data_IF_152735076339
#
_entry.id   IF_152735076339
#
_cell.length_a   1.000
_cell.length_b   1.000
_cell.length_c   1.000
_cell.angle_alpha   90.00
_cell.angle_beta   90.00
_cell.angle_gamma   90.00
#
_symmetry.space_group_name_H-M   'P 1'
#
loop_
_entity.id
_entity.type
_entity.pdbx_description
1 polymer ?
#
# COMPACT_ATOMS: atom_id res chain seq x y z
N UNK A 1 -4.93 15.15 -4.34
CA UNK A 1 -6.60 14.32 -4.27
C UNK A 1 -7.01 14.04 -3.40
N UNK A 2 -8.08 14.65 -2.95
CA UNK A 2 -8.89 14.18 -1.61
C UNK A 2 -9.91 12.76 -2.24
N UNK A 3 -9.51 12.06 -1.70
CA UNK A 3 -10.02 10.47 -1.31
C UNK A 3 -10.82 10.04 0.13
N UNK A 4 -11.59 9.41 0.17
CA UNK A 4 -11.87 8.88 1.66
C UNK A 4 -10.74 7.96 2.20
N UNK A 5 -10.69 8.09 3.47
CA UNK A 5 -10.18 6.87 4.33
C UNK A 5 -8.99 7.58 3.91
N UNK A 6 -8.03 6.52 4.70
CA UNK A 6 -6.05 6.90 5.15
C UNK A 6 -5.09 6.61 3.90
N UNK A 7 -4.91 8.14 3.96
CA UNK A 7 -3.60 8.53 3.33
C UNK A 7 -2.41 8.42 3.91
N UNK A 8 -1.47 7.55 3.84
CA UNK A 8 -0.21 8.00 4.54
C UNK A 8 0.88 8.14 3.32
N UNK A 9 1.46 9.48 4.37
CA UNK A 9 2.70 9.86 3.34
C UNK A 9 3.81 9.54 4.73
N UNK A 10 5.27 9.42 3.70
CA UNK A 10 6.51 9.40 4.17
C UNK A 10 7.06 10.68 4.17
N UNK A 11 7.73 11.34 5.33
CA UNK A 11 8.25 12.33 5.11
C UNK A 11 9.76 11.91 5.90
N UNK A 12 10.94 12.89 5.60
CA UNK A 12 12.05 12.93 5.87
C UNK A 12 12.56 11.24 5.73
N UNK A 13 12.50 11.10 4.66
CA UNK A 13 12.75 9.19 4.16
C UNK A 13 12.09 8.37 5.56
N UNK A 14 10.75 8.82 5.79
CA UNK A 14 10.23 7.72 6.80
C UNK A 14 10.28 8.36 8.15
N UNK A 15 11.48 8.89 9.01
CA UNK A 15 11.23 8.94 10.10
C UNK A 15 10.16 10.07 10.71
N UNK A 16 9.41 10.50 9.79
CA UNK A 16 8.07 11.16 10.35
C UNK A 16 6.80 10.39 9.07
N UNK A 17 5.95 9.27 9.82
CA UNK A 17 5.09 9.09 9.01
C UNK A 17 3.64 9.88 9.33
N UNK A 18 2.59 10.16 8.44
CA UNK A 18 1.61 11.04 8.82
C UNK A 18 0.87 10.40 8.14
N UNK A 19 -0.47 10.07 8.77
CA UNK A 19 -1.71 9.32 8.33
C UNK A 19 -2.71 10.11 8.13
N UNK A 20 -2.93 10.42 7.04
CA UNK A 20 -4.11 11.84 6.91
C UNK A 20 -5.62 10.76 6.59
N UNK A 21 -6.62 10.97 7.44
CA UNK A 21 -7.56 10.36 7.48
C UNK A 21 -9.06 11.08 7.17
N UNK A 22 -9.39 11.24 5.55
CA UNK A 22 -10.33 12.66 5.09
C UNK A 22 -11.74 11.36 5.03
N UNK A 23 -12.22 12.35 6.03
CA UNK A 23 -13.80 11.42 6.51
C UNK A 23 -14.26 12.36 7.76
N UNK A 24 -15.67 12.08 8.28
CA UNK A 24 -15.96 12.70 8.76
C UNK A 24 -15.38 12.21 10.34
N UNK A 25 -14.87 12.95 11.43
CA UNK A 25 -14.38 12.27 12.36
C UNK A 25 -15.10 11.12 13.65
N UNK A 26 -16.14 11.22 13.59
CA UNK A 26 -17.52 10.48 14.33
C UNK A 26 -17.87 9.41 13.20
N UNK A 27 -17.35 9.46 12.44
CA UNK A 27 -17.83 8.13 11.28
C UNK A 27 -16.12 7.20 11.34
N UNK A 28 -15.43 7.77 11.08
CA UNK A 28 -13.83 7.40 10.90
C UNK A 28 -13.48 6.54 12.32
N UNK A 29 -13.75 7.42 13.47
CA UNK A 29 -12.94 6.42 14.13
C UNK A 29 -13.70 5.01 14.73
N UNK A 30 -14.93 4.49 14.20
CA UNK A 30 -15.39 3.58 14.43
C UNK A 30 -14.95 2.52 13.50
N UNK A 31 -14.21 3.11 12.50
CA UNK A 31 -13.31 2.43 11.09
C UNK A 31 -12.27 2.00 11.27
N UNK A 32 -11.53 2.36 12.06
CA UNK A 32 -10.02 2.13 12.90
C UNK A 32 -9.88 0.76 12.89
N UNK A 33 -8.85 0.07 12.78
CA UNK A 33 -7.98 -1.11 13.04
C UNK A 33 -7.98 -1.11 14.48
N UNK A 34 -8.50 -2.17 15.04
CA UNK A 34 -7.78 -2.46 16.70
C UNK A 34 -6.60 -2.44 16.91
N UNK A 35 -5.61 -2.36 15.87
CA UNK A 35 -4.42 -2.62 16.15
C UNK A 35 -3.65 -0.96 17.03
N UNK A 36 -4.69 0.00 16.36
CA UNK A 36 -4.41 1.42 16.75
C UNK A 36 -4.47 1.70 17.91
N UNK A 37 -5.52 0.74 18.76
CA UNK A 37 -5.64 0.68 20.01
C UNK A 37 -4.74 0.69 21.30
N UNK A 38 -4.57 1.97 22.38
CA UNK A 38 -3.27 1.95 23.20
C UNK A 38 -2.22 2.42 22.64
N UNK A 39 -2.17 2.88 21.00
CA UNK A 39 -1.01 3.31 20.63
C UNK A 39 -0.33 4.95 20.33
N UNK A 40 -1.83 5.66 20.80
CA UNK A 40 -1.81 7.44 20.66
C UNK A 40 -0.76 7.99 22.15
N UNK A 41 0.60 8.42 22.28
CA UNK A 41 1.16 8.84 22.80
C UNK A 41 1.01 10.16 23.61
N UNK A 42 0.07 10.89 22.38
CA UNK A 42 -0.02 12.66 22.39
C UNK A 42 -1.13 12.66 21.64
N UNK A 43 -2.51 13.72 22.01
CA UNK A 43 -3.45 14.01 21.17
C UNK A 43 -3.50 15.40 20.95
N UNK A 44 -3.33 15.81 20.20
CA UNK A 44 -3.89 17.37 20.27
C UNK A 44 -5.40 17.65 19.45
N UNK A 45 -6.31 17.63 20.55
CA UNK A 45 -7.76 18.01 20.36
C UNK A 45 -7.77 19.46 19.60
N UNK A 46 -8.13 19.37 18.57
CA UNK A 46 -7.89 20.56 18.05
C UNK A 46 -9.39 20.83 16.78
N UNK A 47 -9.53 21.84 16.29
CA UNK A 47 -11.31 22.27 15.67
C UNK A 47 -11.93 23.26 15.72
N UNK A 48 -13.08 24.10 15.49
CA UNK A 48 -13.75 24.88 15.57
C UNK A 48 -13.72 25.67 17.16
N UNK A 49 -14.15 26.17 17.81
CA UNK A 49 -14.19 26.64 18.66
C UNK A 49 -16.20 25.67 19.27
N UNK A 50 -15.89 24.99 20.49
CA UNK A 50 -17.28 24.07 20.35
C UNK A 50 -18.43 24.78 20.33
N UNK A 51 -18.69 25.78 20.33
CA UNK A 51 -20.06 26.72 20.90
C UNK A 51 -20.64 27.18 19.15
N UNK A 52 -19.30 27.01 18.46
CA UNK A 52 -19.35 27.47 16.77
C UNK A 52 -19.65 26.20 16.06
N UNK A 53 -19.08 24.85 16.47
CA UNK A 53 -18.96 23.63 15.46
C UNK A 53 -18.76 22.61 17.00
N UNK A 54 -20.44 22.11 17.55
CA UNK A 54 -20.96 21.32 18.54
C UNK A 54 -20.70 19.88 18.22
N UNK A 55 -21.05 19.77 16.77
CA UNK A 55 -21.03 18.00 16.09
C UNK A 55 -19.81 16.98 15.83
N UNK A 56 -18.98 18.11 15.95
CA UNK A 56 -17.38 17.05 16.30
C UNK A 56 -17.30 16.81 17.74
N UNK A 57 -17.72 17.65 19.04
CA UNK A 57 -17.63 17.32 19.90
C UNK A 57 -18.45 16.78 20.70
N UNK A 58 -17.84 15.21 20.57
CA UNK A 58 -19.15 13.93 20.91
C UNK A 58 -18.22 13.30 22.30
N UNK A 59 -19.13 12.60 22.50
CA UNK A 59 -19.02 11.69 24.13
C UNK A 59 -18.18 10.44 22.62
N UNK A 60 -18.80 9.83 21.62
CA UNK A 60 -18.49 9.11 21.01
C UNK A 60 -16.26 9.08 20.73
N UNK A 61 -16.19 10.51 20.02
CA UNK A 61 -14.60 11.06 19.87
C UNK A 61 -14.35 11.20 21.21
N UNK A 62 -14.20 11.12 22.51
CA UNK A 62 -13.97 11.17 23.68
C UNK A 62 -13.91 9.76 23.56
N UNK A 63 -14.50 9.00 24.16
CA UNK A 63 -14.28 7.63 24.48
C UNK A 63 -13.22 6.91 23.12
N UNK A 64 -13.26 7.24 21.85
CA UNK A 64 -12.53 6.56 20.62
C UNK A 64 -11.08 6.98 20.79
N UNK A 65 -10.56 8.43 21.61
CA UNK A 65 -9.54 9.15 22.11
C UNK A 65 -9.17 8.15 23.20
N UNK A 66 -10.00 7.94 24.10
CA UNK A 66 -9.75 7.07 25.53
C UNK A 66 -9.18 5.77 25.15
N UNK A 67 -9.79 5.13 23.90
CA UNK A 67 -9.31 3.53 23.40
C UNK A 67 -8.37 3.84 22.67
N UNK A 68 -7.46 4.74 22.19
CA UNK A 68 -6.15 4.80 21.19
C UNK A 68 -5.25 5.29 22.06
N UNK A 69 -5.46 5.93 23.20
CA UNK A 69 -4.77 6.74 24.49
C UNK A 69 -3.65 5.25 24.39
N UNK A 70 -2.57 5.50 24.48
CA UNK A 70 -1.43 4.69 25.41
C UNK A 70 -1.94 5.20 27.14
N UNK A 71 -2.33 3.81 27.61
CA UNK A 71 -1.39 4.04 29.19
C UNK A 71 -0.53 5.10 29.78
N UNK A 72 -0.90 6.21 30.27
CA UNK A 72 0.03 7.86 30.39
C UNK A 72 0.08 8.41 29.11
N UNK A 73 -0.60 8.28 28.29
CA UNK A 73 -0.87 9.57 27.26
C UNK A 73 -1.35 10.61 27.47
N UNK A 74 -0.94 11.48 26.93
CA UNK A 74 -1.04 12.96 26.98
C UNK A 74 -2.51 13.16 26.07
N UNK A 75 -3.43 14.46 26.56
CA UNK A 75 -4.13 15.26 25.61
C UNK A 75 -4.24 16.57 25.63
N UNK A 76 -4.24 17.08 24.74
CA UNK A 76 -4.50 18.80 24.97
C UNK A 76 -4.82 19.18 23.88
N UNK A 77 -5.97 20.29 24.59
CA UNK A 77 -7.02 21.31 23.68
C UNK A 77 -6.87 22.85 24.13
N UNK A 78 -7.26 23.77 22.84
CA UNK A 78 -7.65 24.95 23.24
C UNK A 78 -8.81 25.41 24.36
N UNK A 79 -9.72 24.38 24.17
CA UNK A 79 -10.76 24.67 25.13
C UNK A 79 -10.72 24.78 26.47
N UNK A 80 -11.48 25.52 26.85
CA UNK A 80 -11.85 24.98 28.35
C UNK A 80 -13.68 24.92 29.37
N UNK A 81 -14.21 24.58 28.18
CA UNK A 81 -15.74 24.32 27.79
C UNK A 81 -16.23 23.02 28.64
N UNK A 82 -17.41 23.34 29.75
CA UNK A 82 -17.27 22.54 30.72
C UNK A 82 -17.70 21.30 30.16
N UNK A 83 -18.74 21.08 29.08
CA UNK A 83 -19.09 19.60 28.61
C UNK A 83 -18.23 18.78 28.05
N UNK A 84 -16.64 19.52 27.66
CA UNK A 84 -15.99 18.83 26.78
C UNK A 84 -15.05 18.43 28.26
N UNK A 85 -14.68 19.29 29.20
CA UNK A 85 -13.84 18.54 30.31
C UNK A 85 -14.53 17.83 30.69
N UNK A 86 -16.15 17.43 31.08
CA UNK A 86 -16.87 16.19 31.70
C UNK A 86 -16.47 15.23 30.88
N UNK A 87 -16.62 15.35 29.34
CA UNK A 87 -16.74 14.46 28.63
C UNK A 87 -15.94 13.56 28.71
N UNK A 88 -14.41 14.02 28.85
CA UNK A 88 -13.44 13.69 29.01
C UNK A 88 -13.07 12.83 30.10
N UNK A 89 -13.31 13.22 30.80
CA UNK A 89 -13.05 12.72 32.41
C UNK A 89 -14.04 11.55 31.93
N UNK A 90 -15.54 11.25 31.78
CA UNK A 90 -16.35 10.26 31.75
C UNK A 90 -15.33 8.92 30.51
N UNK A 91 -15.09 9.79 30.00
CA UNK A 91 -14.37 8.71 28.89
C UNK A 91 -12.88 7.88 29.49
N UNK A 92 -12.20 8.31 30.67
CA UNK A 92 -11.34 7.80 31.02
C UNK A 92 -10.36 9.03 31.49
N UNK A 93 -9.83 10.25 30.86
CA UNK A 93 -9.11 10.84 31.35
C UNK A 93 -8.83 11.55 32.67
N UNK A 94 -7.29 11.94 33.07
CA UNK A 94 -7.68 12.68 34.17
C UNK A 94 -7.68 13.84 33.65
N UNK A 95 -8.42 14.83 33.80
CA UNK A 95 -8.03 16.07 33.30
C UNK A 95 -7.85 17.70 34.25
N UNK A 96 -6.73 18.38 33.71
CA UNK A 96 -6.41 19.40 34.41
C UNK A 96 -6.93 21.09 33.59
N UNK A 97 -7.14 21.68 34.09
CA UNK A 97 -7.21 23.01 33.43
C UNK A 97 -5.53 23.89 33.98
N UNK A 98 -5.28 24.53 32.38
CA UNK A 98 -3.79 25.06 32.91
C UNK A 98 -3.81 26.52 32.43
N UNK A 99 -3.28 27.70 32.40
CA UNK A 99 -3.32 28.56 31.71
C UNK A 99 -3.00 28.92 30.03
N UNK A 100 -4.02 29.27 29.54
CA UNK A 100 -4.04 29.77 28.35
C UNK A 100 -3.38 30.43 27.99
N UNK A 101 -2.98 30.39 26.56
CA UNK A 101 -2.12 31.30 25.56
C UNK A 101 -2.43 32.50 25.64
N UNK A 102 -1.78 33.64 25.52
CA UNK A 102 -2.19 35.05 25.40
C UNK A 102 -3.31 35.71 26.08
N UNK A 103 -4.64 36.31 25.29
CA UNK A 103 -5.94 36.37 26.02
C UNK A 103 -6.86 35.99 26.91
N UNK A 104 -6.68 34.46 26.33
CA UNK A 104 -7.07 33.08 26.57
C UNK A 104 -6.98 32.76 28.22
N UNK A 105 -8.05 32.99 28.87
CA UNK A 105 -7.65 32.67 30.63
C UNK A 105 -7.45 31.22 30.81
N UNK A 106 -7.88 30.19 30.32
CA UNK A 106 -7.46 28.88 30.32
C UNK A 106 -7.83 28.02 29.21
N UNK A 107 -7.13 27.10 29.39
CA UNK A 107 -6.83 25.28 28.60
C UNK A 107 -7.36 24.30 29.12
N UNK A 108 -7.48 23.19 28.69
CA UNK A 108 -7.49 21.50 28.83
C UNK A 108 -6.16 20.88 28.45
N UNK A 109 -5.52 20.19 29.69
CA UNK A 109 -4.65 18.93 28.93
C UNK A 109 -5.34 17.96 29.96
N UNK A 110 -5.17 16.38 29.37
CA UNK A 110 -5.34 15.03 30.46
C UNK A 110 -4.48 14.42 30.09
N UNK A 111 -4.15 13.23 31.42
CA UNK A 111 -3.43 12.51 31.47
C UNK A 111 -4.70 10.72 31.55
N UNK A 112 -4.08 9.52 30.67
CA UNK A 112 -4.61 8.21 30.58
C UNK A 112 -3.96 7.99 31.63
N UNK A 113 -4.50 7.99 33.28
CA UNK A 113 -3.90 7.57 34.44
C UNK A 113 -4.12 6.08 34.89
N UNK A 114 -5.17 5.24 34.04
CA UNK A 114 -5.91 3.94 33.76
C UNK A 114 -5.35 3.50 32.52
N UNK A 115 -5.38 1.98 32.79
CA UNK A 115 -5.10 1.70 31.75
C UNK A 115 -7.04 0.66 31.29
N UNK A 116 -7.04 0.77 30.35
CA UNK A 116 -8.30 0.41 29.58
C UNK A 116 -8.71 -0.75 29.15
N UNK A 117 -9.25 -1.69 29.51
CA UNK A 117 -9.84 -3.00 29.00
C UNK A 117 -9.52 -2.57 27.07
N UNK A 118 -8.68 -3.67 26.24
CA UNK A 118 -8.78 -3.30 25.09
C UNK A 118 -9.80 -4.22 24.43
N UNK A 119 -10.49 -3.38 23.72
CA UNK A 119 -11.54 -4.38 22.84
C UNK A 119 -11.23 -5.08 22.17
N UNK A 120 -11.64 -6.11 21.46
CA UNK A 120 -11.41 -7.29 20.62
C UNK A 120 -12.39 -7.80 19.93
N UNK A 121 -13.14 -6.58 18.54
CA UNK A 121 -14.86 -6.94 18.13
C UNK A 121 -14.59 -8.24 16.95
N UNK A 122 -13.52 -8.10 16.27
CA UNK A 122 -13.46 -9.41 15.52
C UNK A 122 -12.24 -10.25 15.34
N UNK A 123 -11.56 -10.53 16.50
CA UNK A 123 -10.72 -11.47 17.07
C UNK A 123 -10.27 -12.63 16.00
N UNK A 124 -11.04 -13.08 15.27
CA UNK A 124 -10.38 -13.89 13.60
C UNK A 124 -9.61 -12.98 12.40
N UNK A 125 -9.75 -11.69 12.81
CA UNK A 125 -9.49 -10.69 11.87
C UNK A 125 -8.11 -10.18 12.94
N UNK A 126 -7.53 -10.57 13.89
CA UNK A 126 -6.17 -10.34 14.22
C UNK A 126 -5.12 -9.93 13.40
N UNK A 127 -4.68 -8.79 13.88
CA UNK A 127 -2.95 -8.61 13.27
C UNK A 127 -2.22 -8.40 14.58
N UNK A 128 -1.76 -9.13 14.83
CA UNK A 128 -0.38 -9.40 15.82
C UNK A 128 0.95 -8.77 15.26
N UNK A 129 1.31 -7.83 15.59
CA UNK A 129 2.82 -7.78 15.35
C UNK A 129 4.06 -8.83 16.26
N UNK A 130 5.11 -8.71 16.01
CA UNK A 130 6.46 -9.00 16.68
C UNK A 130 7.00 -8.16 18.01
N UNK A 131 7.51 -8.96 18.76
CA UNK A 131 8.56 -8.08 19.53
C UNK A 131 9.79 -8.18 19.39
N UNK A 132 10.20 -9.15 18.52
CA UNK A 132 11.42 -9.74 17.88
C UNK A 132 12.04 -8.53 16.87
N UNK A 133 12.87 -8.34 16.54
CA UNK A 133 13.80 -7.32 16.05
C UNK A 133 14.62 -7.57 14.71
N UNK A 134 14.57 -8.99 14.38
CA UNK A 134 15.09 -9.68 13.01
C UNK A 134 14.32 -10.77 12.31
N UNK A 135 14.52 -10.72 11.05
CA UNK A 135 13.42 -11.13 10.33
C UNK A 135 14.10 -12.32 9.02
N UNK A 136 13.94 -13.22 8.89
CA UNK A 136 14.19 -13.61 7.86
C UNK A 136 12.96 -13.46 6.29
N UNK A 137 13.45 -12.50 5.26
CA UNK A 137 12.37 -12.81 4.38
C UNK A 137 12.86 -14.08 3.45
N UNK A 138 11.66 -14.97 2.45
CA UNK A 138 12.09 -15.16 1.71
C UNK A 138 11.31 -15.02 0.44
N UNK A 139 12.32 -14.54 -0.69
CA UNK A 139 11.25 -13.49 -2.20
C UNK A 139 12.72 -13.11 -2.71
N UNK A 140 12.71 -12.73 -3.46
CA UNK A 140 13.31 -11.71 -4.21
C UNK A 140 12.58 -10.86 -5.83
N UNK A 141 11.34 -10.93 -5.82
CA UNK A 141 10.49 -10.26 -6.21
C UNK A 141 10.26 -8.68 -5.31
N UNK A 142 9.39 -8.10 -6.36
CA UNK A 142 8.84 -6.59 -5.51
C UNK A 142 8.45 -6.23 -4.24
N UNK A 143 7.69 -7.27 -3.54
CA UNK A 143 7.06 -7.65 -2.07
C UNK A 143 8.39 -7.05 -1.19
N UNK A 144 9.38 -8.47 -1.90
CA UNK A 144 10.75 -8.75 -0.62
C UNK A 144 11.64 -7.14 -0.48
N UNK A 145 11.67 -6.76 -1.40
CA UNK A 145 12.16 -5.44 -1.29
C UNK A 145 11.84 -4.21 -1.04
N UNK A 146 10.56 -4.29 -1.39
CA UNK A 146 10.07 -2.74 -0.55
C UNK A 146 9.33 -3.41 1.04
N UNK A 147 9.23 -4.59 1.35
CA UNK A 147 9.66 -4.73 3.03
C UNK A 147 10.66 -4.55 3.20
N UNK A 148 11.54 -4.72 2.65
CA UNK A 148 13.01 -4.82 3.42
C UNK A 148 13.11 -3.23 3.42
N UNK A 149 13.23 -2.49 2.66
CA UNK A 149 13.16 -0.79 3.04
C UNK A 149 12.33 -0.68 4.04
N UNK A 150 11.03 -1.22 4.56
CA UNK A 150 9.86 -0.77 5.17
C UNK A 150 10.67 -1.50 6.59
N UNK A 151 11.00 -2.38 6.68
CA UNK A 151 11.45 -2.50 8.02
C UNK A 151 12.93 -1.91 8.64
N UNK A 152 13.86 -2.28 7.57
CA UNK A 152 15.44 -1.55 7.67
C UNK A 152 14.92 0.25 7.95
N UNK A 153 14.38 0.74 7.77
CA UNK A 153 13.95 2.39 8.18
C UNK A 153 13.58 2.12 9.41
N UNK A 154 13.08 0.93 10.14
CA UNK A 154 12.87 0.94 11.94
C UNK A 154 13.50 0.43 12.49
N UNK A 155 14.57 0.06 12.21
CA UNK A 155 15.67 -0.86 12.64
C UNK A 155 15.94 -2.07 12.94
N UNK A 156 15.26 -2.54 11.89
CA UNK A 156 15.28 -3.98 12.00
C UNK A 156 16.85 -4.70 11.10
N UNK A 157 16.61 -5.77 12.15
CA UNK A 157 17.83 -6.73 11.07
C UNK A 157 17.15 -7.81 10.18
N UNK A 158 17.82 -7.36 9.03
CA UNK A 158 16.80 -8.06 7.93
C UNK A 158 17.75 -8.86 6.91
N UNK A 159 17.46 -10.34 6.53
CA UNK A 159 18.13 -11.23 5.79
C UNK A 159 16.87 -11.63 4.54
N UNK A 160 17.31 -11.60 3.43
CA UNK A 160 16.62 -12.23 2.50
C UNK A 160 17.04 -13.48 1.89
N UNK A 161 15.98 -14.68 2.12
CA UNK A 161 16.61 -15.56 0.76
C UNK A 161 15.75 -15.78 -0.53
N UNK A 162 16.87 -15.90 -1.59
CA UNK A 162 16.26 -15.62 -3.01
C UNK A 162 17.11 -17.43 -3.49
N UNK A 163 15.58 -18.33 -3.90
CA UNK A 163 15.95 -19.33 -4.75
C UNK A 163 16.95 -19.40 -5.89
N UNK A 164 16.57 -18.23 -6.58
CA UNK A 164 16.95 -17.79 -8.06
C UNK A 164 18.95 -17.36 -8.10
N UNK A 165 19.83 -17.23 -8.83
CA UNK A 165 21.35 -16.37 -8.78
C UNK A 165 20.82 -14.84 -8.93
N UNK A 166 19.65 -14.25 -9.04
CA UNK A 166 19.72 -12.47 -9.06
C UNK A 166 17.86 -12.62 -8.47
N UNK A 167 18.01 -11.08 -8.40
CA UNK A 167 16.33 -11.23 -7.83
C UNK A 167 15.55 -10.57 -9.50
N UNK A 168 14.43 -10.65 -8.90
CA UNK A 168 13.22 -10.49 -10.18
C UNK A 168 13.52 -11.12 -11.43
N UNK A 169 13.31 -12.94 -11.14
CA UNK A 169 13.15 -13.44 -11.82
C UNK A 169 12.43 -14.57 -11.88
N UNK A 170 11.53 -14.38 -10.84
CA UNK A 170 9.98 -14.04 -10.70
C UNK A 170 8.93 -13.31 -11.41
N UNK A 171 7.74 -13.22 -11.01
CA UNK A 171 6.79 -12.39 -11.96
C UNK A 171 7.43 -10.74 -12.09
N UNK A 172 7.91 -10.51 -11.03
CA UNK A 172 8.78 -9.27 -10.77
C UNK A 172 9.35 -8.50 -11.96
N UNK A 173 9.84 -9.76 -12.98
CA UNK A 173 10.79 -9.67 -14.25
C UNK A 173 10.73 -8.97 -15.54
N UNK A 174 9.62 -8.53 -15.54
CA UNK A 174 8.86 -7.66 -17.24
C UNK A 174 9.82 -6.48 -16.94
N UNK A 175 9.58 -6.04 -18.36
CA UNK A 175 10.71 -4.81 -19.19
C UNK A 175 9.50 -3.26 -18.59
N UNK A 176 8.50 -3.82 -19.04
CA UNK A 176 7.73 -2.32 -18.74
C UNK A 176 6.04 -3.18 -18.20
N UNK A 177 5.94 -2.90 -16.82
CA UNK A 177 4.55 -3.31 -16.23
C UNK A 177 3.71 -1.78 -16.47
N UNK A 178 2.26 -1.71 -16.37
CA UNK A 178 1.46 -0.59 -16.18
C UNK A 178 1.03 -0.64 -14.65
N UNK A 179 0.89 0.87 -14.03
CA UNK A 179 0.39 1.01 -13.02
C UNK A 179 -0.66 1.96 -13.07
N UNK A 180 -2.11 1.62 -12.74
CA UNK A 180 -3.55 1.89 -12.47
C UNK A 180 -4.20 1.43 -11.36
N UNK A 181 -5.22 2.12 -10.30
CA UNK A 181 -6.20 1.21 -9.95
C UNK A 181 -6.77 0.32 -10.58
N UNK A 182 -7.12 -0.94 -9.43
CA UNK A 182 -8.33 -1.41 -10.20
C UNK A 182 -9.67 -1.03 -9.61
N UNK A 183 -10.57 -0.11 -10.17
CA UNK A 183 -12.05 0.38 -9.35
C UNK A 183 -12.90 -0.70 -9.54
N UNK A 184 -14.26 -0.30 -8.82
CA UNK A 184 -15.14 -1.57 -9.11
C UNK A 184 -16.57 -0.34 -7.56
N UNK A 185 -17.30 -0.46 -8.92
CA UNK A 185 -18.48 -0.02 -7.82
C UNK A 185 -18.89 -0.99 -6.77
N UNK A 186 -19.00 -2.65 -7.21
CA UNK A 186 -19.23 -3.41 -6.12
C UNK A 186 -19.10 -3.95 -4.95
N UNK A 187 -17.68 -4.21 -5.01
CA UNK A 187 -16.05 -4.05 -3.55
C UNK A 187 -15.94 -2.87 -3.40
N UNK A 188 -16.64 -2.10 -2.25
CA UNK A 188 -15.94 -0.91 -1.38
C UNK A 188 -14.49 -1.76 -1.01
N UNK A 189 -14.32 -2.88 -0.42
CA UNK A 189 -13.14 -2.99 0.10
C UNK A 189 -11.92 -2.52 -1.03
N UNK A 190 -11.88 -3.58 -2.05
CA UNK A 190 -11.48 -3.60 -3.02
C UNK A 190 -11.55 -2.29 -3.33
N UNK A 191 -12.14 -1.15 -4.06
CA UNK A 191 -12.30 -0.07 -4.42
C UNK A 191 -11.25 0.54 -3.26
N UNK A 192 -11.80 1.31 -2.10
CA UNK A 192 -10.77 1.79 -0.97
C UNK A 192 -9.34 1.13 -1.04
N UNK A 193 -9.21 -0.04 -1.32
CA UNK A 193 -7.80 0.06 -1.16
C UNK A 193 -6.72 0.04 -2.31
N UNK A 194 -7.75 0.24 -3.62
CA UNK A 194 -6.71 0.22 -5.14
C UNK A 194 -6.69 1.52 -5.38
N UNK A 195 -7.62 2.11 -4.76
CA UNK A 195 -7.68 3.70 -4.88
C UNK A 195 -6.82 4.47 -3.89
N UNK A 196 -6.75 3.86 -2.81
CA UNK A 196 -5.52 4.59 -1.71
C UNK A 196 -4.13 3.72 -2.00
N UNK A 197 -4.08 2.83 -2.26
CA UNK A 197 -2.92 2.13 -2.70
C UNK A 197 -2.11 2.85 -3.75
N UNK A 198 -2.94 2.91 -4.93
CA UNK A 198 -2.19 3.55 -6.45
C UNK A 198 -1.87 4.85 -5.69
N UNK A 199 -2.84 5.86 -5.23
CA UNK A 199 -2.25 6.99 -5.12
C UNK A 199 -0.71 7.01 -3.91
N UNK A 200 -0.64 6.62 -3.11
CA UNK A 200 0.72 6.08 -2.40
C UNK A 200 1.46 5.42 -3.04
N UNK A 201 1.31 4.20 -4.06
CA UNK A 201 2.38 3.89 -4.43
C UNK A 201 2.79 5.25 -5.77
N UNK A 202 2.01 5.96 -5.82
CA UNK A 202 2.99 7.09 -7.07
C UNK A 202 3.77 7.87 -5.79
N UNK A 203 3.24 8.15 -4.74
CA UNK A 203 4.38 9.25 -4.26
C UNK A 203 5.55 8.61 -3.40
N UNK A 204 5.26 7.49 -3.35
CA UNK A 204 6.33 6.65 -2.75
C UNK A 204 7.32 6.21 -4.03
N UNK A 205 7.17 6.04 -5.37
CA UNK A 205 8.10 5.58 -6.43
C UNK A 205 8.60 7.31 -6.18
N UNK A 206 7.63 8.16 -6.68
CA UNK A 206 8.17 9.40 -6.85
C UNK A 206 9.19 9.92 -5.62
N UNK A 207 9.37 9.64 -4.72
CA UNK A 207 10.29 9.51 -3.34
C UNK A 207 11.28 8.89 -3.08
N UNK A 208 10.87 7.59 -4.06
CA UNK A 208 12.25 6.33 -3.56
C UNK A 208 13.66 6.99 -4.60
N UNK A 209 14.46 6.84 -3.53
CA UNK A 209 15.84 7.28 -3.67
C UNK A 209 16.73 6.59 -4.77
N UNK A 210 16.12 5.97 -5.81
CA UNK A 210 16.40 4.80 -6.93
C UNK A 210 16.05 4.89 -8.18
N UNK A 211 17.17 4.64 -9.20
CA UNK A 211 16.73 4.95 -10.36
C UNK A 211 15.98 3.51 -10.81
N UNK A 212 15.33 3.93 -12.07
CA UNK A 212 14.35 2.74 -12.34
C UNK A 212 13.74 3.39 -13.77
N UNK A 213 13.72 2.97 -15.16
CA UNK A 213 12.91 3.49 -16.17
C UNK A 213 11.58 3.65 -15.98
N UNK A 214 11.10 4.47 -16.26
CA UNK A 214 9.78 4.59 -15.49
C UNK A 214 8.96 5.69 -16.74
N UNK A 215 7.67 5.81 -16.73
CA UNK A 215 7.06 7.30 -17.33
C UNK A 215 5.62 7.33 -16.94
N UNK A 216 5.01 8.41 -15.93
CA UNK A 216 3.82 8.71 -15.69
C UNK A 216 3.05 9.28 -16.68
N UNK A 217 2.95 8.82 -18.15
CA UNK A 217 2.32 9.23 -19.07
C UNK A 217 0.59 8.97 -18.70
N UNK A 218 -0.02 8.36 -17.74
CA UNK A 218 -0.99 7.85 -18.00
C UNK A 218 -1.69 6.80 -18.68
N UNK A 219 -2.48 6.38 -18.13
CA UNK A 219 -3.03 4.69 -18.93
C UNK A 219 -4.68 4.66 -19.23
N UNK A 220 -4.97 4.51 -20.36
CA UNK A 220 -6.19 4.87 -20.78
C UNK A 220 -6.89 3.58 -20.97
N UNK A 221 -7.94 2.79 -20.73
CA UNK A 221 -8.61 1.66 -20.63
C UNK A 221 -9.75 2.07 -21.34
N UNK A 222 -9.74 1.26 -22.69
CA UNK A 222 -10.53 1.13 -23.89
C UNK A 222 -12.03 0.35 -23.54
N UNK A 223 -13.38 1.15 -23.71
CA UNK A 223 -14.54 0.33 -24.38
C UNK A 223 -14.20 -0.47 -25.28
N UNK A 224 -13.89 -1.54 -26.12
CA UNK A 224 -13.66 -2.01 -27.46
C UNK A 224 -14.52 -3.27 -27.34
N UNK A 225 -15.69 -3.48 -26.20
CA UNK A 225 -16.82 -4.46 -26.82
C UNK A 225 -17.63 -3.50 -25.25
N UNK A 226 -18.83 -4.72 -25.43
CA UNK A 226 -20.22 -4.02 -24.90
C UNK A 226 -19.71 -4.17 -23.37
N UNK A 227 -19.12 -5.25 -22.69
CA UNK A 227 -18.54 -5.59 -21.81
C UNK A 227 -17.62 -5.19 -21.07
N UNK A 228 -16.54 -4.45 -21.42
CA UNK A 228 -15.68 -3.22 -21.21
C UNK A 228 -16.16 -1.98 -20.97
N UNK A 229 -16.96 -1.25 -21.98
CA UNK A 229 -18.01 -0.58 -21.74
C UNK A 229 -19.27 -0.48 -20.39
N UNK A 230 -19.77 -1.59 -20.57
CA UNK A 230 -20.16 -1.59 -19.45
C UNK A 230 -19.54 -1.49 -17.82
N UNK A 231 -18.54 -2.08 -17.73
CA UNK A 231 -17.40 -1.80 -16.54
C UNK A 231 -16.79 -0.97 -16.62
N UNK A 232 -16.47 -0.14 -17.82
CA UNK A 232 -16.47 2.21 -17.39
C UNK A 232 -17.31 2.30 -17.31
N UNK A 233 -18.70 2.67 -17.37
CA UNK A 233 -19.76 2.88 -17.26
C UNK A 233 -19.89 3.00 -16.03
N UNK A 234 -19.92 1.72 -15.05
CA UNK A 234 -19.82 1.08 -13.84
C UNK A 234 -19.13 2.69 -12.80
N UNK A 235 -17.63 2.36 -13.86
CA UNK A 235 -16.76 3.04 -12.74
C UNK A 235 -16.77 4.45 -12.32
N UNK A 236 -17.52 5.04 -13.89
CA UNK A 236 -17.71 6.24 -14.07
C UNK A 236 -19.17 7.15 -13.49
N UNK A 237 -20.01 6.03 -12.99
CA UNK A 237 -20.92 6.47 -12.16
C UNK A 237 -20.25 6.54 -11.09
N UNK A 238 -19.21 6.91 -10.70
CA UNK A 238 -19.02 7.10 -9.40
C UNK A 238 -18.17 8.08 -9.48
N UNK A 239 -18.90 8.94 -8.64
CA UNK A 239 -18.62 10.31 -8.41
C UNK A 239 -16.79 10.37 -8.00
N UNK A 240 -15.76 9.76 -8.68
CA UNK A 240 -14.41 10.03 -8.53
C UNK A 240 -13.59 11.10 -9.05
N UNK A 241 -12.62 11.84 -8.42
CA UNK A 241 -11.98 12.98 -8.85
C UNK A 241 -11.39 12.73 -9.88
N UNK A 242 -11.54 13.60 -11.04
CA UNK A 242 -10.82 13.45 -12.45
C UNK A 242 -9.36 12.92 -12.23
N UNK A 243 -8.42 13.71 -11.50
CA UNK A 243 -7.61 13.29 -11.27
C UNK A 243 -6.81 11.74 -10.91
N UNK A 244 -7.82 11.40 -10.70
CA UNK A 244 -7.76 9.76 -10.12
C UNK A 244 -8.21 8.67 -11.25
N UNK A 245 -9.00 9.11 -12.07
CA UNK A 245 -9.98 8.78 -13.12
C UNK A 245 -10.95 9.54 -13.78
N UNK A 246 -11.23 9.33 -15.30
CA UNK A 246 -12.06 10.61 -15.58
C UNK A 246 -11.89 9.75 -17.27
N UNK A 247 -13.58 10.29 -17.85
CA UNK A 247 -14.09 9.54 -19.38
C UNK A 247 -13.11 10.47 -20.16
N UNK A 248 -12.78 9.41 -21.24
CA UNK A 248 -12.38 10.02 -22.50
C UNK A 248 -13.05 9.43 -23.33
N UNK A 249 -13.74 10.77 -24.80
CA UNK A 249 -14.66 10.75 -26.00
C UNK A 249 -13.48 9.89 -26.36
N UNK A 250 -13.83 9.11 -27.75
CA UNK A 250 -13.40 8.64 -28.90
C UNK A 250 -12.76 9.63 -30.10
N UNK A 251 -12.90 10.51 -29.77
CA UNK A 251 -12.38 12.03 -30.59
C UNK A 251 -10.96 12.73 -29.58
N UNK A 252 -11.57 12.47 -28.39
CA UNK A 252 -10.14 12.73 -27.64
C UNK A 252 -9.35 11.82 -27.51
N UNK A 253 -9.62 10.35 -27.32
CA UNK A 253 -9.01 9.30 -27.31
C UNK A 253 -7.04 9.60 -27.92
N UNK A 254 -7.43 9.41 -29.12
CA UNK A 254 -6.53 9.76 -30.64
C UNK A 254 -5.03 10.64 -29.98
N UNK A 255 -6.03 12.42 -29.23
CA UNK A 255 -5.06 13.63 -28.80
C UNK A 255 -4.22 12.87 -27.81
N UNK A 256 -4.70 12.19 -26.88
CA UNK A 256 -4.17 11.86 -25.45
C UNK A 256 -3.24 10.78 -25.78
N UNK A 257 -3.63 9.58 -26.11
CA UNK A 257 -3.19 8.63 -26.54
C UNK A 257 -1.89 8.48 -27.70
N UNK A 258 -2.58 9.47 -28.66
CA UNK A 258 -1.22 9.49 -30.25
C UNK A 258 -2.01 8.34 -30.97
N UNK A 259 -3.01 7.65 -30.87
CA UNK A 259 -3.16 6.70 -32.20
C UNK A 259 -4.67 6.67 -32.10
N UNK A 260 -5.13 6.07 -33.07
CA UNK A 260 -6.63 6.41 -33.44
C UNK A 260 -7.11 4.68 -32.94
N UNK A 261 -7.88 4.83 -31.73
CA UNK A 261 -8.87 3.36 -31.07
C UNK A 261 -10.21 3.21 -31.64
N UNK A 262 -10.82 4.19 -32.36
CA UNK A 262 -12.28 3.82 -32.59
C UNK A 262 -13.47 3.73 -31.65
N UNK A 263 -12.77 4.36 -30.23
CA UNK A 263 -13.76 4.22 -29.05
C UNK A 263 -13.64 4.95 -27.96
N UNK A 264 -14.26 5.05 -27.33
CA UNK A 264 -13.79 5.61 -25.93
C UNK A 264 -13.97 4.85 -24.74
N UNK A 265 -12.97 5.97 -23.37
CA UNK A 265 -12.55 5.14 -22.61
C UNK A 265 -12.50 5.71 -20.96
N UNK A 266 -12.01 5.16 -20.18
CA UNK A 266 -11.97 5.95 -18.99
C UNK A 266 -9.90 5.93 -19.14
N UNK A 267 -9.51 7.33 -18.70
CA UNK A 267 -8.07 7.34 -18.35
C UNK A 267 -7.69 7.65 -16.88
N UNK A 268 -6.59 7.22 -16.48
CA UNK A 268 -6.03 7.49 -15.39
C UNK A 268 -4.48 8.40 -15.61
N UNK A 269 -5.20 9.72 -15.39
CA UNK A 269 -3.78 10.70 -15.65
C UNK A 269 -2.41 10.33 -14.93
N UNK A 270 -2.57 9.88 -13.60
CA UNK A 270 -1.46 9.51 -12.77
C UNK A 270 -1.11 7.96 -12.80
N UNK A 271 -1.58 7.44 -13.58
CA UNK A 271 -0.94 6.10 -14.06
C UNK A 271 0.16 6.32 -14.82
N UNK A 272 0.38 5.23 -15.53
CA UNK A 272 1.98 5.04 -16.43
C UNK A 272 2.35 3.61 -16.31
N UNK A 273 3.63 3.79 -17.10
CA UNK A 273 4.67 2.13 -16.61
C UNK A 273 5.40 2.29 -15.65
N UNK A 274 6.24 1.14 -15.50
CA UNK A 274 7.57 1.59 -14.79
C UNK A 274 8.12 0.05 -15.48
N UNK A 275 9.47 0.05 -15.54
CA UNK A 275 10.38 -1.50 -15.19
C UNK A 275 10.40 -1.86 -14.09
N UNK A 276 9.87 -3.27 -13.71
CA UNK A 276 9.64 -3.57 -12.40
C UNK A 276 10.96 -4.72 -12.33
N UNK A 277 11.23 -5.36 -13.47
CA UNK A 277 12.78 -5.62 -12.94
C UNK A 277 13.87 -4.96 -12.19
N UNK A 278 13.94 -3.60 -12.67
CA UNK A 278 15.27 -2.96 -12.61
C UNK A 278 14.87 -2.06 -11.28
N UNK A 279 13.38 -1.62 -10.99
CA UNK A 279 13.17 -1.27 -9.85
C UNK A 279 13.37 -2.09 -8.82
N UNK A 280 13.09 -3.51 -8.51
CA UNK A 280 13.34 -4.77 -8.08
C UNK A 280 15.35 -4.61 -7.32
N UNK A 281 15.59 -4.76 -8.37
CA UNK A 281 16.80 -4.91 -8.16
C UNK A 281 17.67 -3.77 -7.95
N UNK A 282 17.32 -2.57 -8.26
CA UNK A 282 17.98 -1.30 -7.34
C UNK A 282 17.52 -0.83 -5.95
N UNK A 283 16.36 -1.63 -6.11
CA UNK A 283 15.69 -1.17 -4.44
C UNK A 283 16.24 -2.38 -3.26
N UNK A 284 16.50 -3.48 -4.18
CA UNK A 284 17.78 -4.27 -3.27
C UNK A 284 18.89 -4.21 -2.70
N UNK A 285 19.78 -3.63 -3.79
CA UNK A 285 20.75 -2.66 -3.68
C UNK A 285 20.94 -1.55 -2.77
N UNK A 286 19.61 -0.55 -2.91
CA UNK A 286 19.60 0.43 -1.93
C UNK A 286 19.41 -0.29 -0.49
N UNK A 287 18.60 -1.37 -0.20
CA UNK A 287 18.64 -2.42 0.66
C UNK A 287 19.96 -2.65 1.13
N UNK A 288 20.83 -3.27 0.72
CA UNK A 288 21.88 -3.59 0.91
C UNK A 288 23.09 -2.94 1.60
N UNK A 289 22.67 -1.56 0.64
CA UNK A 289 23.70 -0.51 1.11
C UNK A 289 23.20 -0.16 3.08
N UNK A 290 21.70 -0.23 3.22
CA UNK A 290 21.28 0.40 4.72
C UNK A 290 21.20 -1.69 5.48
N UNK A 291 22.29 -2.30 5.32
CA UNK A 291 22.64 -3.42 5.91
C UNK A 291 21.70 -5.24 6.05
N UNK A 292 20.98 -5.16 4.71
CA UNK A 292 20.26 -6.35 4.04
C UNK A 292 21.10 -7.07 3.56
N UNK A 293 21.26 -8.41 4.33
CA UNK A 293 21.90 -9.52 4.08
C UNK A 293 21.39 -10.33 3.04
N UNK A 294 21.74 -10.41 2.06
CA UNK A 294 21.17 -11.61 0.54
C UNK A 294 21.98 -12.61 0.41
N UNK A 295 21.04 -13.63 0.28
CA UNK A 295 21.41 -15.16 0.02
C UNK A 295 20.78 -15.74 -0.94
N UNK A 296 21.68 -15.58 -2.55
CA UNK A 296 20.84 -16.24 -3.65
C UNK A 296 21.04 -17.69 -3.34
N UNK A 297 21.00 -18.18 -4.49
CA UNK A 297 20.71 -20.08 -4.74
C UNK A 297 20.21 -20.59 -2.92
N UNK A 298 19.37 -19.82 -2.57
CA UNK A 298 18.71 -20.48 -1.15
C UNK A 298 17.57 -21.02 -1.37
N UNK A 299 16.89 -21.85 -2.11
CA UNK A 299 15.73 -22.34 -2.03
C UNK A 299 15.33 -22.99 -0.74
N UNK A 300 14.10 -22.34 0.49
CA UNK A 300 14.04 -22.98 1.40
C UNK A 300 12.92 -24.19 0.98
N UNK A 301 13.49 -25.45 1.64
CA UNK A 301 12.39 -26.08 1.36
C UNK A 301 11.40 -26.16 2.71
N UNK A 302 11.80 -25.97 3.46
CA UNK A 302 11.24 -26.69 4.78
C UNK A 302 11.27 -25.20 5.71
N UNK A 303 10.20 -25.19 6.86
CA UNK A 303 10.79 -24.41 8.28
C UNK A 303 9.87 -24.66 8.77
N UNK A 304 10.34 -25.14 10.28
CA UNK A 304 9.50 -25.49 11.52
C UNK A 304 10.41 -24.31 12.84
N UNK A 305 9.06 -24.98 13.74
CA UNK A 305 9.58 -24.17 14.82
C UNK A 305 10.52 -25.08 15.87
N UNK A 306 11.46 -24.18 16.41
CA UNK A 306 12.55 -25.06 17.36
C UNK A 306 13.10 -23.79 18.22
N UNK A 307 12.57 -24.23 19.49
CA UNK A 307 12.54 -23.44 20.66
C UNK A 307 11.93 -22.39 20.19
N UNK A 308 12.54 -20.55 20.49
CA UNK A 308 12.18 -19.61 20.47
C UNK A 308 12.29 -19.05 19.00
N UNK A 309 13.29 -19.83 18.30
CA UNK A 309 13.69 -19.67 16.79
C UNK A 309 12.90 -20.41 15.70
N UNK A 310 12.72 -19.81 14.31
CA UNK A 310 12.09 -20.39 13.28
C UNK A 310 13.42 -21.11 12.44
N UNK A 311 13.59 -22.70 12.36
CA UNK A 311 14.75 -23.31 11.90
C UNK A 311 14.38 -23.14 10.19
N UNK A 312 15.20 -23.05 9.41
CA UNK A 312 14.62 -23.07 8.08
C UNK A 312 15.90 -23.94 6.96
N UNK A 313 15.14 -25.20 6.70
CA UNK A 313 16.08 -25.64 6.13
C UNK A 313 16.21 -25.81 4.61
N UNK A 314 17.14 -25.22 3.80
CA UNK A 314 17.27 -24.86 2.27
C UNK A 314 17.79 -26.16 1.13
N UNK A 315 17.13 -26.07 0.38
CA UNK A 315 18.47 -27.37 -0.55
C UNK A 315 19.75 -27.35 -0.59
N UNK A 316 20.43 -28.47 -0.76
CA UNK A 316 21.50 -28.44 -0.11
C UNK A 316 21.83 -28.72 1.64
N UNK A 317 21.44 -29.33 2.18
CA UNK A 317 22.21 -29.30 3.64
C UNK A 317 21.95 -27.98 4.19
N UNK A 318 21.63 -26.76 4.12
CA UNK A 318 22.35 -25.54 4.85
C UNK A 318 20.74 -25.20 5.39
N UNK A 319 20.92 -24.67 6.80
CA UNK A 319 20.66 -24.32 7.76
C UNK A 319 20.77 -22.65 7.99
N UNK A 320 19.84 -22.25 8.39
CA UNK A 320 19.76 -21.14 9.53
C UNK A 320 18.49 -20.66 10.45
N UNK A 321 18.65 -19.77 11.70
CA UNK A 321 17.56 -19.68 12.72
C UNK A 321 17.50 -18.30 12.22
N UNK A 322 16.02 -17.86 12.65
CA UNK A 322 15.46 -16.42 12.38
C UNK A 322 14.47 -16.72 13.38
N UNK A 323 14.20 -15.57 14.25
CA UNK A 323 13.20 -14.72 15.12
C UNK A 323 12.23 -14.70 14.60
N UNK A 324 12.04 -14.22 13.20
CA UNK A 324 10.88 -13.82 12.19
C UNK A 324 11.34 -14.72 10.99
N UNK A 325 9.97 -14.83 10.18
CA UNK A 325 10.32 -15.12 8.95
C UNK A 325 8.65 -14.84 8.18
N UNK A 326 8.99 -13.83 6.96
CA UNK A 326 8.00 -13.77 5.87
C UNK A 326 8.10 -14.62 4.64
N UNK A 327 6.88 -14.72 4.57
CA UNK A 327 6.84 -15.36 3.16
C UNK A 327 6.65 -14.49 2.18
N UNK A 328 7.34 -13.87 0.58
CA UNK A 328 7.18 -13.43 -0.03
C UNK A 328 7.83 -14.03 -1.32
N UNK A 329 7.45 -15.06 -1.57
CA UNK A 329 7.99 -15.96 -2.69
C UNK A 329 6.80 -16.26 -3.58
N UNK A 330 5.97 -15.49 -4.23
CA UNK A 330 5.10 -15.08 -5.18
C UNK A 330 4.19 -16.39 -5.15
N UNK A 331 4.10 -16.77 -6.38
CA UNK A 331 3.43 -18.16 -6.86
C UNK A 331 3.50 -19.16 -5.64
N UNK A 332 4.66 -19.52 -4.68
CA UNK A 332 5.48 -20.71 -4.86
C UNK A 332 4.74 -20.63 -2.98
N UNK A 333 4.02 -19.37 -2.52
CA UNK A 333 3.81 -19.11 -1.40
C UNK A 333 3.12 -20.35 -0.54
N UNK A 334 2.20 -21.30 -1.26
CA UNK A 334 1.41 -22.54 -0.96
C UNK A 334 2.16 -23.56 -0.63
N UNK A 335 3.45 -24.11 -1.08
CA UNK A 335 4.39 -24.85 -0.94
C UNK A 335 4.89 -25.45 0.35
N UNK A 336 4.30 -24.90 1.27
CA UNK A 336 4.71 -25.39 2.64
C UNK A 336 3.39 -25.95 3.43
N UNK A 337 3.72 -26.45 4.08
CA UNK A 337 2.92 -27.30 5.21
C UNK A 337 1.79 -26.25 5.77
N UNK A 338 2.55 -25.12 6.28
CA UNK A 338 1.49 -24.01 6.95
C UNK A 338 1.01 -23.27 5.96
N UNK A 339 1.18 -23.13 4.52
CA UNK A 339 0.67 -22.16 3.90
C UNK A 339 -0.21 -23.28 2.48
N UNK A 340 -0.15 -24.57 2.34
CA UNK A 340 -0.85 -25.38 1.39
C UNK A 340 -2.32 -25.05 1.39
N UNK A 341 -2.84 -25.03 2.68
CA UNK A 341 -4.30 -24.67 2.00
C UNK A 341 -4.79 -23.27 1.85
N UNK A 342 -3.89 -22.56 1.70
CA UNK A 342 -4.14 -21.32 0.98
C UNK A 342 -5.05 -20.52 -0.02
N UNK A 343 -6.36 -19.92 -0.22
CA UNK A 343 -6.86 -19.81 -1.05
C UNK A 343 -6.43 -19.26 -2.60
N UNK A 344 -5.05 -19.49 -2.84
CA UNK A 344 -4.23 -19.01 -3.82
C UNK A 344 -4.06 -19.76 -4.80
N UNK A 345 -3.87 -18.75 -6.42
CA UNK A 345 -3.57 -20.11 -7.60
C UNK A 345 -2.72 -19.62 -8.60
N UNK A 346 -1.98 -20.02 -9.05
CA UNK A 346 -0.78 -20.00 -10.21
C UNK A 346 -1.66 -19.59 -11.07
N UNK A 347 -0.98 -18.24 -12.10
CA UNK A 347 -1.33 -17.88 -13.16
C UNK A 347 -0.31 -17.92 -13.94
N UNK A 348 0.13 -18.60 -15.10
CA UNK A 348 1.02 -18.22 -16.32
C UNK A 348 0.72 -17.29 -16.69
N UNK A 349 1.72 -15.79 -17.75
CA UNK A 349 1.28 -15.64 -18.76
C UNK A 349 2.59 -15.06 -18.83
N UNK A 350 2.38 -14.51 -20.30
CA UNK A 350 3.70 -14.18 -21.24
C UNK A 350 3.25 -12.85 -21.82
N UNK A 351 4.83 -12.14 -21.22
CA UNK A 351 4.65 -10.63 -22.43
C UNK A 351 5.37 -10.39 -23.03
N UNK A 352 5.04 -10.10 -24.73
CA UNK A 352 5.97 -10.04 -25.73
C UNK A 352 6.72 -9.02 -25.77
N UNK A 353 8.21 -8.63 -25.95
CA UNK A 353 8.78 -7.75 -26.72
C UNK A 353 9.02 -7.40 -27.57
N UNK A 354 8.34 -6.15 -28.00
CA UNK A 354 8.55 -5.49 -29.80
C UNK A 354 8.87 -4.33 -29.98
N UNK A 355 9.92 -4.27 -31.07
CA UNK A 355 10.13 -3.20 -31.52
C UNK A 355 9.38 -2.31 -31.91
N UNK A 356 9.61 -0.74 -31.28
CA UNK A 356 8.96 0.13 -32.16
C UNK A 356 8.99 0.27 -33.67
N UNK A 357 8.23 1.10 -34.16
CA UNK A 357 8.24 1.68 -35.41
C UNK A 357 7.45 2.79 -35.63
N UNK A 358 7.75 3.35 -36.59
CA UNK A 358 7.21 5.30 -37.01
C UNK A 358 5.68 5.63 -35.93
N UNK A 359 5.04 4.24 -36.54
CA UNK A 359 2.92 4.18 -35.98
C UNK A 359 3.84 4.04 -34.35
N UNK A 360 4.17 3.18 -34.16
CA UNK A 360 4.12 2.99 -32.84
C UNK A 360 4.53 3.68 -31.80
N UNK A 361 5.86 4.75 -32.15
CA UNK A 361 6.31 5.89 -31.94
C UNK A 361 5.41 6.81 -31.09
N UNK A 362 4.14 7.22 -32.17
CA UNK A 362 3.36 8.15 -31.49
C UNK A 362 2.46 8.00 -30.36
N UNK A 363 2.22 6.11 -29.98
CA UNK A 363 1.85 6.05 -28.73
C UNK A 363 2.30 6.71 -27.57
N UNK A 364 1.67 7.64 -26.75
CA UNK A 364 2.00 8.39 -25.72
C UNK A 364 1.50 7.50 -24.06
N UNK A 365 0.28 6.65 -24.16
CA UNK A 365 0.23 6.14 -23.10
C UNK A 365 -0.09 4.66 -23.42
N UNK A 366 0.00 4.14 -22.03
CA UNK A 366 -0.35 2.58 -21.52
C UNK A 366 -2.15 2.37 -22.34
N UNK A 367 -2.48 1.25 -23.33
CA UNK A 367 -3.85 1.54 -23.78
C UNK A 367 -3.82 -0.34 -22.72
N UNK A 368 -4.90 -0.43 -22.13
CA UNK A 368 -5.55 -1.40 -21.93
C UNK A 368 -6.96 -1.88 -22.11
N UNK A 369 -7.14 -2.74 -22.69
CA UNK A 369 -8.11 -3.75 -23.85
C UNK A 369 -7.98 -4.78 -23.22
N UNK A 370 -8.39 -6.20 -23.92
CA UNK A 370 -8.24 -7.67 -23.26
C UNK A 370 -6.91 -8.00 -23.54
N UNK A 371 -6.07 -6.97 -23.02
CA UNK A 371 -4.39 -7.11 -22.89
C UNK A 371 -4.28 -5.66 -22.29
N UNK A 372 -2.85 -5.10 -22.66
CA UNK A 372 -2.15 -4.28 -22.65
C UNK A 372 -0.99 -4.07 -24.05
N UNK A 373 -0.76 -2.18 -24.22
CA UNK A 373 0.72 -2.32 -24.50
C UNK A 373 0.89 -0.89 -23.98
N UNK A 374 2.22 -0.91 -23.65
CA UNK A 374 3.30 0.20 -23.33
C UNK A 374 3.68 0.99 -24.30
N UNK A 375 3.76 2.52 -24.02
CA UNK A 375 4.37 3.13 -24.85
C UNK A 375 5.55 2.48 -25.43
N UNK A 376 7.00 3.17 -26.08
CA UNK A 376 8.12 2.68 -26.20
C UNK A 376 8.91 3.25 -24.54
N UNK A 377 9.58 2.11 -24.24
CA UNK A 377 11.00 2.83 -23.33
C UNK A 377 11.99 3.40 -24.46
N UNK A 378 12.59 5.26 -24.17
CA UNK A 378 13.11 5.34 -25.03
C UNK A 378 14.25 4.80 -25.22
N UNK A 379 14.78 3.78 -23.76
CA UNK A 379 16.14 3.66 -23.81
C UNK A 379 16.53 2.67 -24.35
N UNK A 380 15.54 1.55 -24.44
CA UNK A 380 15.50 0.50 -25.60
C UNK A 380 15.14 -0.05 -26.30
N UNK A 381 14.27 0.99 -27.10
CA UNK A 381 13.51 0.84 -28.21
C UNK A 381 12.36 0.20 -28.48
N UNK A 382 12.06 -0.79 -27.03
CA UNK A 382 10.99 -1.84 -27.23
C UNK A 382 9.83 -1.06 -27.04
N UNK A 383 8.46 -2.21 -26.91
CA UNK A 383 7.15 -2.25 -25.81
C UNK A 383 7.14 -3.63 -25.38
N UNK A 384 6.26 -3.18 -24.41
CA UNK A 384 5.91 -4.48 -24.24
C UNK A 384 4.15 -4.96 -24.07
N UNK A 385 3.72 -5.82 -24.98
CA UNK A 385 2.44 -6.48 -25.38
C UNK A 385 1.80 -7.36 -24.92
N UNK A 386 0.64 -7.33 -23.96
CA UNK A 386 0.60 -8.64 -23.34
C UNK A 386 -1.29 -8.77 -22.47
N UNK A 387 -1.05 -9.48 -21.68
CA UNK A 387 -0.55 -10.97 -21.36
C UNK A 387 -1.21 -12.02 -21.78
N UNK A 388 -1.08 -13.42 -21.76
CA UNK A 388 -1.69 -14.53 -22.10
C UNK A 388 -2.41 -14.88 -20.59
N UNK A 389 -3.31 -15.89 -20.28
CA UNK A 389 -3.39 -15.77 -18.85
C UNK A 389 -3.82 -17.19 -18.65
N UNK A 390 -2.76 -18.44 -18.38
CA UNK A 390 -2.84 -19.36 -17.68
C UNK A 390 -3.25 -19.95 -16.56
N UNK A 391 -4.55 -19.53 -15.83
CA UNK A 391 -5.17 -20.19 -14.78
C UNK A 391 -4.63 -21.79 -14.23
N UNK A 392 -3.84 -22.21 -13.32
CA UNK A 392 -3.80 -22.99 -12.77
C UNK A 392 -2.25 -23.67 -13.32
N UNK A 393 -1.52 -22.83 -14.09
CA UNK A 393 -0.26 -23.34 -14.99
C UNK A 393 0.67 -22.51 -14.06
N UNK A 394 1.86 -23.75 -13.79
CA UNK A 394 3.53 -23.18 -13.60
C UNK A 394 4.05 -23.06 -14.28
N UNK A 395 3.91 -23.45 -15.48
CA UNK A 395 5.09 -23.67 -17.26
C UNK A 395 5.66 -22.35 -17.23
N UNK A 396 6.55 -21.81 -17.23
CA UNK A 396 7.38 -20.63 -18.21
C UNK A 396 6.68 -21.03 -19.41
N UNK A 397 6.28 -20.18 -20.08
CA UNK A 397 6.00 -20.46 -21.42
C UNK A 397 8.07 -20.68 -22.17
N UNK A 398 8.75 -21.24 -22.15
CA UNK A 398 9.87 -21.37 -22.90
C UNK A 398 9.90 -21.37 -24.20
N UNK A 399 9.68 -20.43 -24.94
CA UNK A 399 10.35 -20.50 -26.53
C UNK A 399 11.74 -20.46 -26.56
#
# INVERSE_FOLDING_TARGET
MPLPGCHRLLLDEGRVTLDLWFGDINELTSQLDDSLNQKVDAWFLDGFAPAKNPDMWTQNLFNAMARLARPGGTLATFTSAGFVRRGLQDAGFTMQKRKGFGRKREMLCGVMEQTLPLPCSAPWFNRTGSSKREAAIIGGGIASALLSLALLRRGWQVTLYCADEAPALGASGNRQGALYPLLSKHDEALNRFFSNAFTFARRFYDQLPVKFDHDWCGVTQLGWDEKSQHKIAQMLSMDLPAELAVAVEANAVEQITGVATNCSGITYPQGGWLCPAELTRNVLELAQQQGLQIYYQYQLQNFSRKDDCWLLNFAGDQQATHSVVVLANGHQISRFSQTSTLPVYSVAGQVSHIPTTPELAELKQVLCYDGYLTPQNPANQHHCIGASYHRGSERYGVQ
#
